data_IF_161538037101
#
_entry.id   IF_161538037101
#
_cell.length_a   1.000
_cell.length_b   1.000
_cell.length_c   1.000
_cell.angle_alpha   90.00
_cell.angle_beta   90.00
_cell.angle_gamma   90.00
#
_symmetry.space_group_name_H-M   'P 1'
#
loop_
_entity.id
_entity.type
_entity.pdbx_description
1 polymer ?
#
# COMPACT_ATOMS: atom_id res chain seq x y z
N UNK A 1 -12.16 6.93 -14.86
CA UNK A 1 -12.30 5.63 -14.61
C UNK A 1 -13.00 6.20 -13.21
N UNK A 2 -14.44 5.10 -12.86
CA UNK A 2 -14.58 5.47 -12.03
C UNK A 2 -14.34 4.74 -10.46
N UNK A 3 -14.69 5.74 -9.73
CA UNK A 3 -13.21 5.37 -8.41
C UNK A 3 -14.71 4.10 -7.89
N UNK A 4 -13.94 3.04 -7.48
CA UNK A 4 -14.81 2.26 -7.11
C UNK A 4 -15.93 2.31 -5.71
N UNK A 5 -15.80 3.26 -5.10
CA UNK A 5 -16.87 3.78 -4.21
C UNK A 5 -17.43 5.06 -4.63
N UNK A 6 -18.61 5.66 -4.36
CA UNK A 6 -18.88 7.23 -4.24
C UNK A 6 -18.05 8.06 -3.16
N UNK A 7 -17.00 8.70 -3.63
CA UNK A 7 -16.36 10.04 -2.72
C UNK A 7 -17.50 10.88 -2.41
N UNK A 8 -17.81 11.41 -0.77
CA UNK A 8 -18.38 12.59 -0.33
C UNK A 8 -17.45 13.81 -0.13
N UNK A 9 -16.18 13.22 0.53
CA UNK A 9 -14.94 14.14 0.43
C UNK A 9 -13.91 13.81 0.37
N UNK A 10 -12.80 14.52 0.20
CA UNK A 10 -11.57 13.93 -0.10
C UNK A 10 -10.50 15.23 0.49
N UNK A 11 -9.91 14.77 1.89
CA UNK A 11 -8.54 15.97 2.71
C UNK A 11 -7.45 15.04 2.14
N UNK A 12 -6.35 15.88 1.95
CA UNK A 12 -5.08 15.30 1.72
C UNK A 12 -4.03 16.54 2.44
N UNK A 13 -3.45 15.61 3.52
CA UNK A 13 -2.56 16.72 4.63
C UNK A 13 -1.13 16.06 3.89
N UNK A 14 0.05 17.49 3.84
CA UNK A 14 1.47 17.49 4.41
C UNK A 14 1.45 16.45 5.85
N UNK A 15 2.42 15.95 5.73
CA UNK A 15 3.12 16.03 6.81
C UNK A 15 4.55 15.47 6.98
N UNK A 16 5.53 15.57 7.51
CA UNK A 16 6.60 15.81 7.92
C UNK A 16 6.76 14.58 8.68
N UNK A 17 7.24 13.38 8.08
CA UNK A 17 8.13 11.93 9.04
C UNK A 17 8.52 12.01 9.73
N UNK A 18 8.93 11.03 10.73
CA UNK A 18 10.39 10.46 11.48
C UNK A 18 11.71 10.72 11.05
N UNK A 19 11.69 10.20 9.88
CA UNK A 19 12.97 10.36 8.51
C UNK A 19 13.31 11.54 8.52
N UNK A 20 12.63 12.25 8.38
CA UNK A 20 12.19 13.90 8.17
C UNK A 20 11.77 14.29 6.79
N UNK A 21 11.68 12.79 5.65
CA UNK A 21 10.71 13.29 4.81
C UNK A 21 9.54 13.35 4.84
N UNK A 22 9.29 14.00 3.51
CA UNK A 22 7.57 14.48 3.39
C UNK A 22 6.63 13.69 2.91
N UNK A 23 4.84 13.29 3.75
CA UNK A 23 4.06 12.01 3.20
C UNK A 23 2.96 13.26 2.77
N UNK A 24 2.63 12.68 1.56
CA UNK A 24 1.17 12.92 1.82
C UNK A 24 0.30 11.96 2.01
N UNK A 25 -1.07 12.04 3.06
CA UNK A 25 -1.17 11.59 3.77
C UNK A 25 -2.81 11.93 3.25
N UNK A 26 -3.49 11.03 2.49
CA UNK A 26 -5.25 11.29 1.85
C UNK A 26 -6.24 10.31 3.13
N UNK A 27 -6.95 11.29 3.03
CA UNK A 27 -8.02 10.35 3.75
C UNK A 27 -9.54 10.72 2.64
N UNK A 28 -10.38 9.86 2.28
CA UNK A 28 -11.48 9.57 1.58
C UNK A 28 -12.35 9.14 2.85
N UNK A 29 -13.79 10.11 2.55
CA UNK A 29 -14.96 10.03 2.93
C UNK A 29 -16.12 9.72 1.85
N UNK A 30 -16.52 8.11 2.35
CA UNK A 30 -17.73 7.75 1.03
C UNK A 30 -19.13 8.81 0.88
N UNK A 31 -20.12 8.54 0.27
CA UNK A 31 -21.26 8.93 0.65
C UNK A 31 -21.87 7.73 1.70
N UNK A 32 -21.36 6.74 1.76
CA UNK A 32 -21.98 5.77 2.90
C UNK A 32 -21.54 6.40 4.40
N UNK A 33 -20.71 7.00 4.30
CA UNK A 33 -20.29 7.52 5.89
C UNK A 33 -18.67 6.82 5.87
N UNK A 34 -18.30 5.61 5.23
CA UNK A 34 -17.32 5.13 5.32
C UNK A 34 -16.12 5.91 5.05
N UNK A 35 -14.74 5.49 5.90
CA UNK A 35 -13.54 6.16 5.83
C UNK A 35 -12.22 5.15 5.81
N UNK A 36 -11.48 5.72 4.35
CA UNK A 36 -10.33 5.11 4.24
C UNK A 36 -9.11 6.18 4.56
N UNK A 37 -8.37 5.22 4.33
CA UNK A 37 -6.78 5.87 4.18
C UNK A 37 -5.71 5.55 3.22
N UNK A 38 -4.87 6.70 2.88
CA UNK A 38 -4.00 6.46 2.14
C UNK A 38 -3.23 7.21 1.98
N UNK A 39 -1.61 6.75 1.55
CA UNK A 39 -0.56 7.83 1.79
C UNK A 39 0.62 8.44 0.34
N UNK A 40 1.50 9.08 0.52
CA UNK A 40 2.85 8.66 -0.70
C UNK A 40 3.85 9.66 -0.51
N UNK A 41 5.07 9.11 -0.03
CA UNK A 41 6.19 9.56 -0.43
C UNK A 41 6.58 10.23 -1.43
N UNK A 42 6.20 10.09 -2.53
CA UNK A 42 6.52 10.46 -4.00
C UNK A 42 5.58 11.95 -3.98
N UNK A 43 5.08 12.43 -2.66
CA UNK A 43 4.15 13.66 -3.48
C UNK A 43 3.34 13.86 -4.41
N UNK A 44 3.17 13.28 -5.08
CA UNK A 44 1.83 12.67 -5.53
C UNK A 44 0.37 12.18 -4.79
N UNK A 45 -0.60 13.49 -4.96
CA UNK A 45 -1.67 13.08 -4.34
C UNK A 45 -2.82 12.48 -4.66
N UNK A 46 -2.66 11.66 -6.25
CA UNK A 46 -3.69 11.13 -6.76
C UNK A 46 -3.74 9.28 -6.03
N UNK A 47 -1.93 9.33 -5.61
CA UNK A 47 -1.59 7.51 -5.53
C UNK A 47 -2.30 7.71 -3.92
N UNK A 48 -2.00 8.96 -3.25
CA UNK A 48 -2.40 8.24 -1.79
C UNK A 48 -4.11 8.32 -1.73
N UNK A 49 -4.73 9.34 -2.94
CA UNK A 49 -6.44 8.87 -3.01
C UNK A 49 -7.08 7.83 -3.29
N UNK A 50 -5.80 7.23 -4.37
CA UNK A 50 -6.48 6.12 -4.96
C UNK A 50 -6.70 4.58 -3.63
N UNK A 51 -5.35 4.80 -3.04
CA UNK A 51 -5.25 3.73 -1.72
C UNK A 51 -5.98 4.05 -0.48
N UNK A 52 -6.41 5.46 -0.16
CA UNK A 52 -7.40 5.52 0.37
C UNK A 52 -9.03 5.18 0.33
N UNK A 53 -9.23 5.27 -0.96
CA UNK A 53 -10.39 4.75 -2.01
C UNK A 53 -10.51 3.18 -1.80
N UNK A 54 -9.23 2.47 -2.22
CA UNK A 54 -9.62 0.95 -2.23
C UNK A 54 -9.38 0.53 -0.64
N UNK A 55 -9.05 1.55 0.37
CA UNK A 55 -8.83 1.48 1.62
C UNK A 55 -10.18 1.93 2.13
N UNK A 56 -11.18 2.82 2.28
CA UNK A 56 -12.34 2.91 2.55
C UNK A 56 -13.59 1.18 2.13
N UNK A 57 -13.14 1.02 0.61
CA UNK A 57 -14.23 -0.04 0.30
C UNK A 57 -13.89 -1.32 0.69
N UNK A 58 -12.79 -1.55 0.80
CA UNK A 58 -12.43 -2.76 2.21
C UNK A 58 -12.64 -2.98 3.26
N UNK A 59 -12.89 -1.37 3.87
CA UNK A 59 -13.48 -1.05 5.22
C UNK A 59 -14.82 -1.41 5.32
N UNK A 60 -15.15 -1.05 4.57
CA UNK A 60 -17.14 -0.88 4.38
C UNK A 60 -17.47 -2.34 4.39
N UNK A 61 -16.95 -3.27 3.35
CA UNK A 61 -16.92 -4.21 3.06
C UNK A 61 -16.11 -5.42 4.42
N UNK A 62 -15.83 -4.74 5.14
CA UNK A 62 -14.92 -5.51 6.66
C UNK A 62 -14.16 -6.27 6.15
N UNK A 63 -13.55 -6.64 5.04
CA UNK A 63 -12.65 -7.24 4.77
C UNK A 63 -11.34 -6.54 4.42
N UNK A 64 -9.65 -7.51 4.30
CA UNK A 64 -8.60 -6.87 4.51
C UNK A 64 -8.46 -6.33 2.93
N UNK A 65 -7.47 -5.25 2.59
CA UNK A 65 -7.05 -5.05 1.00
C UNK A 65 -6.95 -6.24 0.19
N UNK A 66 -6.10 -7.10 0.67
CA UNK A 66 -5.40 -8.37 -0.30
C UNK A 66 -6.89 -9.32 -1.00
N UNK A 67 -7.63 -9.32 0.14
CA UNK A 67 -9.09 -9.85 -0.03
C UNK A 67 -9.71 -9.55 -1.10
N UNK A 68 -10.40 -8.01 -0.56
CA UNK A 68 -11.05 -7.48 -1.87
C UNK A 68 -10.43 -7.64 -3.45
N UNK A 69 -8.84 -7.47 -3.86
CA UNK A 69 -8.76 -7.28 -4.94
C UNK A 69 -8.29 -8.99 -5.64
N UNK A 70 -8.02 -9.72 -4.74
CA UNK A 70 -7.50 -11.03 -5.37
C UNK A 70 -7.20 -12.55 -4.66
N UNK A 71 -8.21 -12.29 -2.98
CA UNK A 71 -8.15 -13.23 -1.84
C UNK A 71 -6.71 -13.24 -1.43
N UNK A 72 -6.93 -14.06 -0.44
CA UNK A 72 -5.52 -14.41 0.55
C UNK A 72 -4.49 -15.51 0.27
N UNK A 73 -3.22 -15.16 -0.66
CA UNK A 73 -2.61 -16.22 -1.23
C UNK A 73 -1.29 -16.57 -0.37
N UNK A 74 -0.98 -15.41 0.89
CA UNK A 74 -0.25 -15.66 1.98
C UNK A 74 -0.26 -14.97 3.17
N UNK A 75 0.35 -15.10 4.32
CA UNK A 75 0.04 -14.94 5.54
C UNK A 75 1.51 -14.04 6.02
N UNK A 76 1.98 -14.22 5.10
CA UNK A 76 3.50 -13.53 5.16
C UNK A 76 4.05 -13.80 3.93
N UNK A 77 5.25 -11.92 3.74
CA UNK A 77 6.02 -11.96 2.37
C UNK A 77 7.22 -11.34 2.90
N UNK A 78 8.29 -12.11 2.03
CA UNK A 78 9.38 -11.71 2.29
C UNK A 78 10.33 -10.48 2.18
N UNK A 79 10.77 -9.34 2.90
CA UNK A 79 10.99 -8.64 2.49
C UNK A 79 12.93 -8.67 2.48
N UNK A 80 13.62 -8.06 1.71
CA UNK A 80 14.88 -7.99 0.99
C UNK A 80 15.51 -6.98 0.75
N UNK A 81 16.85 -6.47 1.01
CA UNK A 81 17.56 -5.22 0.66
C UNK A 81 17.67 -5.23 -0.86
N UNK A 82 17.49 -4.60 -1.28
CA UNK A 82 17.82 -4.70 -3.12
C UNK A 82 18.87 -4.94 -3.59
N UNK A 83 19.41 -6.30 -4.23
CA UNK A 83 20.42 -6.53 -4.32
C UNK A 83 20.80 -6.05 -5.86
N UNK A 84 19.78 -5.56 -6.83
CA UNK A 84 20.16 -4.67 -8.18
C UNK A 84 20.16 -6.06 -8.85
N UNK A 85 20.01 -7.17 -8.92
CA UNK A 85 20.34 -8.26 -9.80
C UNK A 85 19.20 -9.79 -9.58
N UNK A 86 18.28 -9.37 -9.89
CA UNK A 86 16.99 -10.67 -9.52
C UNK A 86 16.44 -10.86 -10.74
N UNK A 87 15.92 -11.67 -11.44
CA UNK A 87 14.65 -11.99 -12.23
C UNK A 87 13.44 -11.40 -12.38
N UNK A 88 12.95 -10.79 -11.22
CA UNK A 88 11.75 -10.71 -10.94
C UNK A 88 11.23 -9.39 -11.95
N UNK A 89 10.71 -9.21 -12.10
CA UNK A 89 9.90 -8.16 -12.46
C UNK A 89 9.41 -7.48 -11.29
N UNK A 90 10.08 -5.90 -11.75
CA UNK A 90 9.81 -4.87 -10.74
C UNK A 90 9.07 -3.98 -10.65
N UNK A 91 8.11 -4.00 -9.47
CA UNK A 91 7.20 -2.89 -10.09
C UNK A 91 7.17 -2.06 -8.58
N UNK A 92 6.94 -0.66 -8.92
CA UNK A 92 7.13 0.24 -7.63
C UNK A 92 5.19 0.52 -7.78
N UNK A 93 4.87 0.18 -6.45
CA UNK A 93 3.42 0.72 -6.68
C UNK A 93 2.86 2.43 -6.39
N UNK A 94 4.03 3.18 -5.47
CA UNK A 94 4.02 4.33 -5.42
C UNK A 94 4.52 5.16 -6.97
N UNK A 95 5.19 4.70 -8.04
CA UNK A 95 5.64 5.42 -9.44
C UNK A 95 4.16 4.56 -10.08
N UNK A 96 3.72 3.93 -10.28
CA UNK A 96 2.34 3.36 -10.85
C UNK A 96 1.10 4.11 -10.57
N UNK A 97 1.19 4.48 -8.87
CA UNK A 97 -0.30 5.36 -8.83
C UNK A 97 -1.38 4.89 -8.66
N UNK A 98 -1.94 3.56 -8.65
CA UNK A 98 -2.94 2.86 -8.99
C UNK A 98 -3.26 1.84 -8.66
N UNK A 99 -3.95 0.98 -7.34
CA UNK A 99 -4.17 -0.67 -7.45
C UNK A 99 -4.20 -1.06 -8.63
N UNK A 100 -5.13 -0.92 -9.10
CA UNK A 100 -5.51 -1.35 -10.89
C UNK A 100 -3.94 -1.50 -11.59
N UNK A 101 -3.80 -0.53 -12.04
CA UNK A 101 -2.49 -0.64 -12.17
C UNK A 101 -1.22 -1.68 -12.08
N UNK A 102 -1.15 -1.34 -10.91
CA UNK A 102 -0.24 -2.64 -10.30
C UNK A 102 -0.38 -3.99 -10.60
N UNK A 103 -1.81 -4.09 -9.67
CA UNK A 103 -2.07 -5.70 -10.46
C UNK A 103 -2.38 -5.86 -12.12
N UNK A 104 -2.89 -4.50 -12.87
CA UNK A 104 -2.14 -5.01 -14.30
C UNK A 104 -0.54 -5.79 -14.65
N UNK A 105 -0.13 -5.22 -14.41
CA UNK A 105 1.25 -5.17 -14.05
C UNK A 105 1.66 -6.52 -13.82
N UNK A 106 1.32 -6.74 -12.20
CA UNK A 106 1.41 -8.25 -11.58
C UNK A 106 1.11 -9.28 -12.33
N UNK A 107 0.09 -9.18 -13.08
CA UNK A 107 -0.31 -9.85 -14.00
C UNK A 107 0.38 -10.59 -15.06
N UNK A 108 1.34 -9.33 -15.81
CA UNK A 108 2.37 -10.20 -16.75
C UNK A 108 3.51 -10.85 -15.77
N UNK A 109 3.77 -10.98 -14.45
CA UNK A 109 4.80 -10.98 -13.76
C UNK A 109 4.79 -12.41 -13.99
N UNK A 110 4.76 -13.23 -15.04
CA UNK A 110 5.10 -14.65 -15.03
C UNK A 110 5.62 -15.65 -13.91
N UNK A 111 4.43 -15.49 -12.90
CA UNK A 111 4.63 -16.27 -11.65
C UNK A 111 6.10 -15.75 -10.58
N UNK A 112 6.64 -14.53 -11.26
CA UNK A 112 7.95 -13.95 -10.29
C UNK A 112 8.01 -12.16 -10.39
N UNK A 113 7.53 -11.71 -9.13
CA UNK A 113 7.11 -10.06 -8.84
C UNK A 113 8.12 -9.41 -7.58
N UNK A 114 9.23 -8.66 -7.97
CA UNK A 114 9.02 -7.77 -6.86
C UNK A 114 8.62 -6.47 -6.58
N UNK A 115 7.69 -6.25 -5.48
CA UNK A 115 7.17 -5.36 -5.09
C UNK A 115 8.72 -3.99 -4.25
N UNK A 116 8.58 -2.99 -4.80
CA UNK A 116 9.23 -1.97 -4.58
C UNK A 116 8.74 -0.80 -3.41
N UNK A 117 9.60 -0.87 -2.31
CA UNK A 117 9.44 -0.07 -1.22
C UNK A 117 10.33 0.78 -1.16
N UNK A 118 9.87 1.97 -2.45
CA UNK A 118 10.98 2.95 -2.56
C UNK A 118 11.89 4.00 -1.69
N UNK A 119 11.59 3.80 -0.63
CA UNK A 119 11.91 4.53 0.55
C UNK A 119 12.42 4.09 2.57
N UNK A 120 11.92 3.19 1.89
CA UNK A 120 12.35 1.40 3.42
C UNK A 120 10.93 1.99 4.39
N UNK A 121 9.75 2.72 3.72
CA UNK A 121 9.52 2.95 5.09
C UNK A 121 8.94 2.12 5.93
N UNK A 122 8.58 1.92 6.88
CA UNK A 122 7.03 0.93 7.76
C UNK A 122 5.56 0.41 6.35
N UNK A 123 5.44 1.49 6.69
CA UNK A 123 3.82 2.23 5.45
C UNK A 123 4.27 1.73 4.41
N UNK A 124 5.33 1.58 3.47
CA UNK A 124 5.21 1.56 1.89
C UNK A 124 5.34 0.00 2.17
N UNK A 125 6.63 -0.89 2.93
CA UNK A 125 6.32 -2.40 3.17
C UNK A 125 4.98 -3.11 3.50
N UNK A 126 4.67 -2.39 4.72
CA UNK A 126 2.87 -2.80 4.69
C UNK A 126 1.78 -2.98 3.74
N UNK A 127 1.98 -1.73 2.68
CA UNK A 127 1.50 -1.70 1.62
C UNK A 127 1.20 -2.31 0.41
N UNK A 128 2.65 -2.90 0.48
CA UNK A 128 3.68 -3.95 -0.30
C UNK A 128 3.36 -5.17 -0.19
N UNK A 129 3.26 -5.22 0.91
CA UNK A 129 2.75 -6.59 1.46
C UNK A 129 1.42 -6.83 1.14
N UNK A 130 0.10 -6.10 1.54
CA UNK A 130 -0.96 -6.37 1.52
C UNK A 130 -1.02 -6.36 -0.45
N UNK A 131 -0.54 -5.86 -1.44
CA UNK A 131 -0.56 -6.59 -2.67
C UNK A 131 0.18 -7.40 -3.18
N UNK A 132 1.19 -7.62 -2.30
CA UNK A 132 1.72 -9.47 -3.07
C UNK A 132 1.42 -10.22 -2.34
N UNK A 133 0.18 -10.39 -0.95
CA UNK A 133 -0.76 -11.33 -0.40
C UNK A 133 -1.73 -11.59 -1.21
N UNK A 134 -2.51 -10.66 -2.54
CA UNK A 134 -3.41 -10.87 -3.36
C UNK A 134 -2.93 -11.79 -4.61
N UNK A 135 -1.26 -11.23 -4.69
CA UNK A 135 -0.75 -11.98 -6.43
C UNK A 135 -1.04 -13.16 -6.42
N UNK A 136 -0.74 -14.08 -7.55
CA UNK A 136 -1.29 -15.41 -8.00
C UNK A 136 0.27 -16.21 -8.33
N UNK A 137 0.70 -15.51 -8.27
CA UNK A 137 2.72 -15.95 -8.37
C UNK A 137 3.22 -16.94 -7.15
N UNK A 138 3.62 -17.34 -7.71
CA UNK A 138 4.72 -18.69 -6.90
C UNK A 138 5.91 -18.14 -5.88
N UNK A 139 6.34 -17.06 -6.96
CA UNK A 139 7.71 -15.95 -6.37
C UNK A 139 7.40 -14.51 -6.38
N UNK A 140 6.88 -14.07 -4.66
CA UNK A 140 7.12 -12.87 -4.71
C UNK A 140 7.79 -12.31 -2.98
N UNK A 141 8.24 -10.96 -3.49
CA UNK A 141 8.93 -10.97 -2.57
C UNK A 141 8.98 -9.02 -2.40
N UNK A 142 9.11 -8.50 -1.32
CA UNK A 142 9.17 -6.91 -1.41
C UNK A 142 10.80 -6.43 -0.99
N UNK A 143 11.02 -5.90 -2.29
CA UNK A 143 12.36 -5.20 -2.24
C UNK A 143 12.59 -3.79 -2.04
N UNK A 144 13.76 -3.59 -0.95
CA UNK A 144 14.11 -2.38 -0.85
C UNK A 144 15.06 -1.57 -0.30
N UNK A 145 15.52 -0.22 -1.00
CA UNK A 145 17.01 0.14 -1.36
C UNK A 145 17.24 0.25 0.36
N UNK A 146 16.98 0.48 1.56
CA UNK A 146 17.93 0.15 2.55
C UNK A 146 18.10 -1.20 2.71
N UNK A 147 18.61 -1.91 4.36
CA UNK A 147 18.61 -2.99 4.68
C UNK A 147 17.13 -3.32 5.80
N UNK A 148 16.21 -4.13 5.22
CA UNK A 148 14.92 -3.68 6.05
C UNK A 148 15.36 -4.32 7.47
N UNK A 149 14.58 -3.62 8.48
CA UNK A 149 14.70 -4.24 9.87
C UNK A 149 14.19 -5.71 10.32
N UNK A 150 13.68 -6.62 9.22
CA UNK A 150 13.11 -7.59 9.57
C UNK A 150 13.09 -8.29 7.97
N UNK A 151 12.98 -9.80 7.87
CA UNK A 151 13.63 -10.52 6.55
C UNK A 151 12.03 -11.12 5.94
N UNK A 152 10.90 -10.65 6.86
CA UNK A 152 9.75 -10.60 6.40
C UNK A 152 8.66 -10.06 6.90
N UNK A 153 7.36 -9.87 6.54
CA UNK A 153 6.43 -9.00 7.04
C UNK A 153 4.55 -10.03 7.04
N UNK A 154 3.91 -9.81 8.08
CA UNK A 154 3.21 -10.58 8.62
C UNK A 154 2.27 -9.88 7.39
N UNK A 155 0.97 -10.37 6.79
CA UNK A 155 -0.06 -9.83 6.45
C UNK A 155 -0.94 -9.75 6.90
N UNK A 156 -1.67 -8.41 7.22
CA UNK A 156 -2.80 -7.42 7.99
C UNK A 156 -3.96 -8.42 7.30
N UNK A 157 -4.82 -8.79 8.34
CA UNK A 157 -5.77 -9.49 8.33
C UNK A 157 -7.34 -8.62 9.16
N UNK A 158 -6.73 -7.37 8.98
CA UNK A 158 -7.82 -6.15 9.49
C UNK A 158 -8.30 -5.72 8.16
N UNK A 159 -9.66 -5.15 8.53
CA UNK A 159 -10.31 -4.64 7.19
C UNK A 159 -9.64 -3.36 6.86
N UNK A 160 -9.38 -2.93 5.75
CA UNK A 160 -8.35 -2.01 4.56
C UNK A 160 -6.89 -2.79 4.57
N UNK A 161 -6.11 -1.77 4.62
CA UNK A 161 -4.67 -2.00 4.36
C UNK A 161 -4.13 -2.31 5.45
N UNK A 162 -4.18 -2.25 6.46
CA UNK A 162 -3.65 -2.35 7.78
C UNK A 162 -2.41 -2.18 7.84
N UNK A 163 -2.19 -0.75 7.47
CA UNK A 163 -1.07 0.45 7.66
C UNK A 163 -1.43 0.46 9.15
N UNK A 164 -0.15 0.53 10.10
CA UNK A 164 -0.02 1.45 11.42
C UNK A 164 0.14 2.77 11.43
N UNK A 165 -0.86 3.76 11.69
CA UNK A 165 -0.58 5.05 11.64
C UNK A 165 -0.04 5.56 12.47
N UNK A 166 -0.21 4.93 13.54
CA UNK A 166 0.70 5.10 15.07
C UNK A 166 2.50 5.45 14.86
N UNK A 167 2.42 4.94 13.88
CA UNK A 167 4.18 4.74 13.34
C UNK A 167 4.72 6.44 13.15
N UNK A 168 3.63 7.05 12.95
CA UNK A 168 4.03 8.62 12.63
C UNK A 168 3.35 9.32 13.39
N UNK A 169 3.88 9.89 14.67
CA UNK A 169 3.41 11.36 15.62
C UNK A 169 2.72 12.58 14.93
N UNK A 170 3.06 12.97 13.98
CA UNK A 170 2.88 13.92 13.01
C UNK A 170 1.43 13.33 12.65
N UNK A 171 0.81 12.32 11.84
CA UNK A 171 -0.03 11.94 11.70
C UNK A 171 -1.15 11.83 12.92
N UNK A 172 -0.87 10.85 13.83
CA UNK A 172 -1.35 10.48 15.27
C UNK A 172 -1.82 11.82 15.43
N UNK A 173 -1.34 13.23 15.68
CA UNK A 173 -1.79 13.78 15.74
C UNK A 173 -3.14 14.58 15.20
N UNK A 174 -3.31 14.33 14.26
CA UNK A 174 -4.10 14.58 12.88
C UNK A 174 -6.15 14.72 13.63
N UNK A 175 -6.65 15.57 13.86
CA UNK A 175 -8.29 15.19 14.25
C UNK A 175 -8.99 14.74 13.09
N UNK A 176 -9.03 13.23 12.74
CA UNK A 176 -9.82 12.77 11.67
C UNK A 176 -11.73 12.55 12.38
#
# INVERSE_FOLDING_TARGET
MIAPVSIAHTHVYSLRILSGAEALVARVLTTEGGAGYGFTLNLDAATARDMAVWDALARSRSVPLYALIGGCRRSSVAVESDGGRGTLLRVDPFAVGSVEGVLTIAARAEGALALVAPNAHPWEIAYCAALAAAYAGSDVRIVSPAEPPFASIAVPEVPGVGVDWSLEPAFAAIRW
#
